data_IF_875316719385
#
_entry.id   IF_875316719385
#
_cell.length_a   1.000
_cell.length_b   1.000
_cell.length_c   1.000
_cell.angle_alpha   90.00
_cell.angle_beta   90.00
_cell.angle_gamma   90.00
#
_symmetry.space_group_name_H-M   'P 1'
#
loop_
_entity.id
_entity.type
_entity.pdbx_description
1 polymer ?
#
# COMPACT_ATOMS: atom_id res chain seq x y z
N UNK A 1 7.55 -14.72 23.67
CA UNK A 1 7.62 -13.97 23.18
C UNK A 1 9.33 -12.90 23.86
N UNK A 2 8.41 -12.33 25.14
CA UNK A 2 9.44 -11.51 25.91
C UNK A 2 10.80 -12.05 25.94
N UNK A 3 10.44 -13.11 26.63
CA UNK A 3 11.45 -14.56 27.01
C UNK A 3 12.84 -14.54 25.90
N UNK A 4 11.86 -15.10 24.89
CA UNK A 4 13.31 -15.09 23.35
C UNK A 4 13.84 -13.64 23.08
N UNK A 5 13.37 -12.87 23.47
CA UNK A 5 13.72 -11.55 23.35
C UNK A 5 15.18 -11.26 24.29
N UNK A 6 14.97 -11.50 25.26
CA UNK A 6 16.02 -11.42 26.42
C UNK A 6 16.74 -12.60 26.36
N UNK A 7 16.47 -13.76 25.49
CA UNK A 7 17.78 -15.17 24.92
C UNK A 7 18.43 -14.38 23.95
N UNK A 8 18.05 -13.90 22.80
CA UNK A 8 18.13 -13.08 22.01
C UNK A 8 18.95 -11.77 22.19
N UNK A 9 19.15 -11.49 23.57
CA UNK A 9 19.94 -10.15 23.95
C UNK A 9 19.50 -8.65 22.89
N UNK A 10 18.17 -8.76 22.94
CA UNK A 10 17.62 -7.16 21.80
C UNK A 10 18.33 -6.58 22.17
N UNK A 11 18.64 -5.48 21.19
CA UNK A 11 18.78 -4.03 21.93
C UNK A 11 17.51 -3.61 22.14
N UNK A 12 17.46 -1.97 22.71
CA UNK A 12 16.24 -1.51 23.31
C UNK A 12 15.72 -0.63 21.76
N UNK A 13 16.02 -0.77 20.71
CA UNK A 13 15.32 -0.29 19.73
C UNK A 13 14.74 -1.82 18.42
N UNK A 14 14.98 -3.01 19.37
CA UNK A 14 14.43 -3.95 18.66
C UNK A 14 13.49 -4.46 19.35
N UNK A 15 12.84 -3.58 20.52
CA UNK A 15 11.59 -3.95 21.39
C UNK A 15 10.56 -2.78 20.61
N UNK A 16 11.40 -1.92 20.04
CA UNK A 16 10.15 -1.16 18.95
C UNK A 16 9.77 -1.47 17.68
N UNK A 17 9.11 -0.92 16.80
CA UNK A 17 8.95 -0.92 15.71
C UNK A 17 7.04 -1.14 15.20
N UNK A 18 6.40 -1.94 14.29
CA UNK A 18 5.43 -2.07 13.97
C UNK A 18 4.83 -3.01 14.20
N UNK A 19 3.36 -2.94 14.11
CA UNK A 19 2.08 -3.96 13.99
C UNK A 19 1.71 -3.72 12.23
N UNK A 20 2.27 -5.19 11.77
CA UNK A 20 1.71 -6.19 10.28
C UNK A 20 0.47 -6.32 10.48
N UNK A 21 -0.88 -5.76 9.86
CA UNK A 21 -1.52 -6.96 9.49
C UNK A 21 -2.28 -6.90 7.89
N UNK A 22 -2.90 -7.99 7.54
CA UNK A 22 -3.21 -8.40 6.17
C UNK A 22 -4.26 -9.34 6.35
N UNK A 23 -4.97 -9.45 5.36
CA UNK A 23 -5.98 -10.04 4.82
C UNK A 23 -5.48 -10.96 4.13
N UNK A 24 -5.75 -12.65 4.16
CA UNK A 24 -5.36 -13.63 3.09
C UNK A 24 -7.08 -14.54 3.06
N UNK A 25 -6.94 -14.63 1.59
CA UNK A 25 -7.95 -15.71 1.21
C UNK A 25 -8.25 -17.10 1.54
N UNK A 26 -9.28 -17.58 2.32
CA UNK A 26 -8.76 -19.42 2.21
C UNK A 26 -9.87 -20.14 1.55
N UNK A 27 -10.28 -20.75 1.52
CA UNK A 27 -11.14 -21.54 1.12
C UNK A 27 -12.26 -22.17 1.86
N UNK A 28 -13.74 -21.76 2.07
CA UNK A 28 -14.65 -21.82 2.57
C UNK A 28 -14.83 -23.12 2.64
N UNK A 29 -14.75 -24.04 3.93
CA UNK A 29 -15.31 -25.14 4.06
C UNK A 29 -15.24 -25.78 5.98
N UNK A 30 -15.89 -26.42 5.93
CA UNK A 30 -16.43 -27.12 7.18
C UNK A 30 -15.59 -27.97 7.79
N UNK A 31 -14.49 -27.77 8.78
CA UNK A 31 -13.47 -28.85 8.88
C UNK A 31 -14.10 -29.44 10.22
N UNK A 32 -14.02 -31.02 10.27
CA UNK A 32 -14.13 -31.91 11.66
C UNK A 32 -12.03 -31.73 12.42
N UNK A 33 -12.00 -30.65 13.67
CA UNK A 33 -11.17 -30.62 14.07
C UNK A 33 -10.84 -31.77 15.04
N UNK A 34 -9.56 -33.01 14.98
CA UNK A 34 -10.10 -34.37 15.64
C UNK A 34 -8.52 -34.11 16.82
N UNK A 35 -8.56 -33.58 17.80
CA UNK A 35 -7.84 -33.22 18.78
C UNK A 35 -7.67 -34.72 19.82
N UNK A 36 -7.04 -35.83 19.89
CA UNK A 36 -7.67 -36.98 20.92
C UNK A 36 -8.71 -37.59 20.58
N UNK A 37 -9.77 -37.59 21.99
CA UNK A 37 -10.78 -38.13 21.95
C UNK A 37 -11.62 -37.01 21.35
N UNK A 38 -11.40 -35.64 21.77
CA UNK A 38 -12.08 -34.71 21.40
C UNK A 38 -12.54 -34.18 19.79
N UNK A 39 -13.36 -34.12 19.04
CA UNK A 39 -13.41 -33.68 17.66
C UNK A 39 -14.37 -32.17 18.08
N UNK A 40 -14.14 -31.12 17.49
CA UNK A 40 -14.21 -29.80 17.23
C UNK A 40 -14.99 -29.58 15.92
N UNK A 41 -16.12 -29.16 15.81
CA UNK A 41 -16.26 -28.60 14.40
C UNK A 41 -15.74 -27.32 13.87
N UNK A 42 -14.75 -26.44 13.18
CA UNK A 42 -14.35 -25.20 13.02
C UNK A 42 -14.46 -25.16 11.19
N UNK A 43 -13.66 -23.24 11.05
CA UNK A 43 -13.81 -22.70 10.00
C UNK A 43 -15.00 -21.51 10.09
N UNK A 44 -15.45 -21.27 11.54
CA UNK A 44 -16.45 -20.31 11.52
C UNK A 44 -15.53 -19.03 11.95
N UNK A 45 -16.44 -17.91 11.64
CA UNK A 45 -15.38 -16.69 11.93
C UNK A 45 -15.30 -16.63 13.21
N UNK A 46 -14.25 -16.08 13.55
CA UNK A 46 -14.08 -15.84 14.85
C UNK A 46 -12.89 -14.62 14.96
N UNK A 47 -13.41 -13.55 15.72
CA UNK A 47 -12.69 -12.34 15.48
C UNK A 47 -12.63 -11.89 17.24
N UNK A 48 -13.05 -12.85 18.30
CA UNK A 48 -13.15 -12.48 19.23
C UNK A 48 -14.38 -11.93 20.31
N UNK A 49 -14.49 -12.06 21.22
CA UNK A 49 -16.17 -11.23 21.59
C UNK A 49 -16.39 -10.08 21.54
N UNK A 50 -15.75 -9.33 21.52
CA UNK A 50 -15.93 -7.48 21.66
C UNK A 50 -16.24 -6.91 19.67
N UNK A 51 -15.55 -8.18 18.70
CA UNK A 51 -15.77 -7.45 17.47
C UNK A 51 -16.79 -8.25 17.15
N UNK A 52 -17.33 -9.66 17.89
CA UNK A 52 -18.38 -10.11 17.70
C UNK A 52 -20.05 -9.40 18.11
N UNK A 53 -19.57 -9.17 19.63
CA UNK A 53 -21.03 -8.10 20.07
C UNK A 53 -21.09 -6.95 19.09
N UNK A 54 -19.86 -6.11 18.75
CA UNK A 54 -20.17 -5.22 17.59
C UNK A 54 -21.13 -5.68 16.31
N UNK A 55 -20.64 -6.77 15.85
CA UNK A 55 -21.31 -7.05 14.50
C UNK A 55 -22.62 -7.64 15.10
N UNK A 56 -22.61 -7.76 16.13
CA UNK A 56 -24.55 -8.42 16.45
C UNK A 56 -25.04 -7.22 16.57
N UNK A 57 -24.71 -5.68 17.05
CA UNK A 57 -25.48 -4.89 17.34
C UNK A 57 -25.33 -4.09 15.89
N UNK A 58 -24.60 -3.82 15.43
CA UNK A 58 -24.59 -3.19 13.62
C UNK A 58 -25.58 -4.26 13.15
N UNK A 59 -25.69 -5.53 13.12
CA UNK A 59 -26.26 -5.95 11.93
C UNK A 59 -27.69 -6.41 12.77
N UNK A 60 -27.89 -6.39 13.91
CA UNK A 60 -29.51 -6.41 14.29
C UNK A 60 -29.74 -7.96 14.23
N UNK A 61 -28.35 -8.81 14.36
CA UNK A 61 -28.68 -10.36 14.17
C UNK A 61 -27.20 -11.31 14.39
N UNK A 62 -27.70 -12.70 14.69
CA UNK A 62 -26.61 -13.43 15.58
C UNK A 62 -26.94 -14.63 14.34
N UNK A 63 -25.70 -14.20 13.59
CA UNK A 63 -25.49 -15.57 12.82
C UNK A 63 -24.00 -16.10 12.57
N UNK A 64 -23.67 -17.51 12.31
CA UNK A 64 -22.96 -17.89 12.52
C UNK A 64 -22.37 -18.09 10.83
N UNK A 65 -21.16 -17.83 10.46
CA UNK A 65 -20.94 -17.46 8.98
C UNK A 65 -19.61 -18.91 9.05
N UNK A 66 -18.97 -19.14 7.93
CA UNK A 66 -17.82 -19.70 7.58
C UNK A 66 -16.90 -18.86 7.23
N UNK A 67 -15.82 -18.93 7.65
CA UNK A 67 -14.27 -17.69 7.02
C UNK A 67 -13.93 -18.35 5.92
N UNK A 68 -13.97 -17.34 5.40
CA UNK A 68 -13.70 -17.01 3.96
C UNK A 68 -11.93 -16.05 3.58
N UNK A 69 -11.66 -15.65 5.17
CA UNK A 69 -10.78 -14.88 4.92
C UNK A 69 -9.78 -15.58 6.38
N UNK A 70 -8.13 -14.74 6.43
CA UNK A 70 -8.36 -15.35 8.02
C UNK A 70 -6.73 -13.61 7.36
N UNK A 71 -7.35 -12.50 9.29
CA UNK A 71 -6.62 -11.66 9.35
C UNK A 71 -5.26 -11.89 9.84
N UNK A 72 -4.23 -11.78 9.82
CA UNK A 72 -2.91 -12.25 9.96
C UNK A 72 -2.26 -10.83 10.29
N UNK A 73 -1.56 -10.86 12.01
CA UNK A 73 -0.91 -9.79 12.75
C UNK A 73 0.33 -10.46 13.31
N UNK A 74 1.39 -9.54 12.87
CA UNK A 74 2.62 -9.66 12.91
C UNK A 74 3.55 -8.46 13.60
N UNK A 75 4.18 -8.46 14.77
CA UNK A 75 5.37 -7.17 15.05
C UNK A 75 6.47 -7.69 14.58
N UNK A 76 6.91 -6.69 13.89
CA UNK A 76 8.59 -6.22 13.58
C UNK A 76 8.76 -4.98 13.96
N UNK A 77 10.32 -5.48 14.48
CA UNK A 77 10.84 -5.12 15.41
C UNK A 77 11.70 -4.14 14.65
N UNK A 78 12.41 -2.82 14.73
CA UNK A 78 13.48 -2.26 13.81
C UNK A 78 14.89 -2.88 13.55
N UNK A 79 15.13 -3.54 14.65
CA UNK A 79 16.15 -5.09 14.28
C UNK A 79 16.06 -6.35 13.06
N UNK A 80 14.52 -6.37 12.58
CA UNK A 80 13.98 -7.49 11.77
C UNK A 80 13.30 -8.02 12.79
N UNK A 81 13.42 -8.45 14.18
CA UNK A 81 12.61 -9.28 14.73
C UNK A 81 11.45 -9.07 14.69
N UNK A 82 10.76 -10.38 14.78
CA UNK A 82 9.39 -10.51 14.26
C UNK A 82 8.71 -12.03 14.95
N UNK A 83 7.63 -11.65 15.02
CA UNK A 83 6.70 -12.83 15.39
C UNK A 83 5.16 -12.60 14.92
N UNK A 84 4.80 -13.77 14.47
CA UNK A 84 3.23 -13.70 14.36
C UNK A 84 2.54 -13.69 15.54
N UNK A 85 1.58 -12.63 15.94
CA UNK A 85 1.00 -12.68 17.20
C UNK A 85 -0.71 -13.31 16.88
N UNK A 86 -1.51 -13.02 16.11
CA UNK A 86 -2.22 -13.85 15.86
C UNK A 86 -2.95 -13.65 14.59
N UNK A 87 -4.16 -15.13 14.43
CA UNK A 87 -4.50 -15.32 12.97
C UNK A 87 -6.28 -15.13 13.81
N UNK A 88 -6.88 -14.75 12.74
CA UNK A 88 -8.40 -15.05 12.92
C UNK A 88 -9.00 -15.09 11.91
N UNK A 89 -9.65 -16.46 11.98
CA UNK A 89 -11.04 -16.53 10.99
C UNK A 89 -11.79 -15.70 10.74
N UNK A 90 -12.36 -14.74 9.34
CA UNK A 90 -12.67 -13.77 9.11
C UNK A 90 -13.97 -14.30 7.73
N UNK A 91 -14.39 -13.25 7.55
CA UNK A 91 -15.31 -12.76 6.01
C UNK A 91 -15.32 -11.67 5.89
N UNK A 92 -13.86 -10.87 5.52
CA UNK A 92 -13.78 -9.68 5.77
C UNK A 92 -13.77 -8.31 6.71
N UNK A 93 -12.76 -8.45 7.55
CA UNK A 93 -12.98 -8.07 8.50
C UNK A 93 -13.29 -6.34 8.28
N UNK A 94 -14.00 -5.77 8.77
CA UNK A 94 -14.81 -4.10 9.39
C UNK A 94 -13.49 -3.11 9.91
N UNK A 95 -13.39 -2.26 9.59
CA UNK A 95 -13.11 -1.25 10.35
C UNK A 95 -12.99 -0.84 11.76
N UNK A 96 -13.99 -1.04 12.47
CA UNK A 96 -14.64 -0.81 13.27
C UNK A 96 -14.09 -2.13 14.21
N UNK A 97 -14.19 -3.38 13.40
CA UNK A 97 -13.27 -4.72 14.55
C UNK A 97 -12.18 -4.83 14.49
N UNK A 98 -11.33 -3.88 12.81
CA UNK A 98 -9.93 -3.91 12.92
C UNK A 98 -9.39 -2.63 14.43
N UNK A 99 -10.70 -2.02 14.49
CA UNK A 99 -10.09 -0.71 15.60
C UNK A 99 -9.97 -1.65 17.00
N UNK A 100 -11.02 -2.47 17.07
CA UNK A 100 -10.92 -2.88 18.65
C UNK A 100 -9.74 -4.32 18.74
N UNK A 101 -9.92 -5.00 17.67
CA UNK A 101 -8.55 -5.78 17.56
C UNK A 101 -7.14 -5.04 17.79
N UNK A 102 -6.85 -4.50 16.84
CA UNK A 102 -5.75 -3.53 17.23
C UNK A 102 -4.80 -3.11 18.11
N UNK A 103 -6.07 -2.17 18.87
CA UNK A 103 -5.81 -1.36 20.28
C UNK A 103 -5.56 -2.45 21.61
N UNK A 104 -6.44 -3.72 21.08
CA UNK A 104 -5.98 -4.75 22.38
C UNK A 104 -4.66 -5.49 22.16
N UNK A 105 -4.24 -5.61 20.65
CA UNK A 105 -3.04 -5.95 20.12
C UNK A 105 -1.86 -5.38 20.85
N UNK A 106 -2.20 -3.46 20.85
CA UNK A 106 -1.08 -2.82 21.02
C UNK A 106 -0.53 -2.89 22.83
N UNK A 107 -2.21 -2.73 23.18
CA UNK A 107 -2.17 -3.22 24.79
C UNK A 107 -1.25 -4.33 25.26
N UNK A 108 -1.52 -5.07 24.85
CA UNK A 108 -1.10 -6.65 24.92
C UNK A 108 0.39 -6.30 25.29
N UNK A 109 1.00 -6.04 23.91
CA UNK A 109 2.52 -5.94 23.34
C UNK A 109 3.21 -4.68 24.46
N UNK A 110 2.33 -3.89 24.65
CA UNK A 110 3.04 -2.91 25.49
C UNK A 110 3.17 -3.62 26.96
N UNK A 111 2.12 -4.43 27.33
CA UNK A 111 2.58 -5.40 28.85
C UNK A 111 3.76 -6.36 28.32
N UNK A 112 4.08 -6.59 27.25
CA UNK A 112 5.13 -7.92 27.40
C UNK A 112 6.47 -6.85 27.29
N UNK A 113 6.39 -5.63 27.18
CA UNK A 113 7.81 -4.23 26.74
C UNK A 113 7.65 -4.15 25.38
N UNK A 114 6.78 -4.64 24.46
CA UNK A 114 7.31 -3.89 23.13
C UNK A 114 6.21 -2.74 23.12
N UNK A 115 7.21 -2.00 22.20
CA UNK A 115 6.33 -0.74 21.39
C UNK A 115 6.31 -0.36 20.08
N UNK A 116 4.51 -0.16 20.01
CA UNK A 116 3.95 -0.27 18.48
C UNK A 116 4.36 1.29 18.19
N UNK A 117 5.33 1.62 17.05
CA UNK A 117 5.55 3.04 16.93
C UNK A 117 4.59 3.68 15.51
N UNK A 118 3.97 2.77 14.85
CA UNK A 118 3.78 2.40 13.30
C UNK A 118 2.55 1.07 12.95
N UNK A 119 1.61 1.33 12.68
CA UNK A 119 0.69 -0.08 11.76
C UNK A 119 0.76 0.37 10.36
N UNK A 120 1.48 -0.29 9.91
CA UNK A 120 1.70 -1.26 8.31
C UNK A 120 0.72 -1.92 8.04
N UNK A 121 -0.31 -1.72 7.02
CA UNK A 121 -1.45 -2.15 6.21
C UNK A 121 -1.37 -2.00 4.55
N UNK A 122 -2.20 -2.31 4.13
CA UNK A 122 -2.48 -2.49 3.23
C UNK A 122 -3.67 -1.02 2.39
N UNK A 123 -3.49 -1.01 1.07
CA UNK A 123 -4.52 -0.06 0.80
C UNK A 123 -5.82 -0.21 0.61
N UNK A 124 -6.37 -1.21 1.14
CA UNK A 124 -7.57 -1.64 0.76
C UNK A 124 -8.53 -0.65 1.62
N UNK A 125 -9.82 -0.83 1.26
CA UNK A 125 -11.29 -0.29 1.45
C UNK A 125 -11.54 0.13 3.05
N UNK A 126 -11.30 -1.03 3.63
CA UNK A 126 -11.44 -1.40 5.83
C UNK A 126 -10.25 -0.71 5.98
N UNK A 127 -9.29 -1.02 5.84
CA UNK A 127 -7.98 -0.58 6.42
C UNK A 127 -7.79 1.14 5.88
N UNK A 128 -8.23 1.87 4.99
CA UNK A 128 -8.11 3.13 5.03
C UNK A 128 -9.44 3.67 5.52
N UNK A 129 -10.50 2.98 5.99
CA UNK A 129 -12.08 3.25 7.03
C UNK A 129 -10.93 3.74 8.04
N UNK A 130 -10.39 2.59 8.65
CA UNK A 130 -9.84 1.98 10.11
C UNK A 130 -8.93 3.22 10.25
N UNK A 131 -8.17 3.66 8.96
CA UNK A 131 -6.84 4.63 9.52
C UNK A 131 -8.03 6.25 9.94
N UNK A 132 -8.96 6.50 9.05
CA UNK A 132 -9.82 7.76 9.15
C UNK A 132 -10.75 7.41 11.09
N UNK A 133 -10.93 6.09 11.39
CA UNK A 133 -11.52 6.27 12.56
C UNK A 133 -10.68 6.86 13.72
N UNK A 134 -9.34 7.14 13.42
CA UNK A 134 -8.26 8.08 14.46
C UNK A 134 -8.60 9.88 14.41
N UNK A 135 -9.42 9.83 13.24
CA UNK A 135 -9.18 11.44 12.92
C UNK A 135 -10.40 12.23 12.55
N UNK A 136 -11.16 13.13 13.51
CA UNK A 136 -11.57 14.29 13.04
C UNK A 136 -11.48 15.01 12.12
N UNK A 137 -10.63 14.85 11.44
CA UNK A 137 -10.87 15.66 10.16
C UNK A 137 -9.59 15.00 8.90
N UNK A 138 -9.21 15.31 8.00
CA UNK A 138 -8.21 15.10 7.08
C UNK A 138 -6.74 14.17 7.46
N UNK A 139 -6.89 13.13 8.08
CA UNK A 139 -5.47 12.17 8.36
C UNK A 139 -4.53 12.88 7.69
N UNK A 140 -4.29 13.25 6.99
CA UNK A 140 -2.94 13.64 6.09
C UNK A 140 -2.58 15.09 7.06
N UNK A 141 -3.89 16.03 7.51
CA UNK A 141 -3.09 17.01 8.61
C UNK A 141 -2.83 16.80 9.36
N UNK A 142 -2.63 15.80 9.77
CA UNK A 142 -1.58 15.40 11.26
C UNK A 142 -0.67 14.56 10.66
N UNK A 143 -0.27 14.11 9.34
CA UNK A 143 0.94 13.09 9.12
C UNK A 143 0.29 11.75 9.24
N UNK A 144 -0.99 11.63 9.56
CA UNK A 144 -1.20 10.39 9.55
C UNK A 144 -0.38 9.62 10.90
N UNK A 145 -0.47 10.40 12.19
CA UNK A 145 0.14 10.75 13.54
C UNK A 145 -1.32 10.47 14.41
N UNK A 146 -1.56 9.51 15.03
CA UNK A 146 -2.61 9.52 15.95
C UNK A 146 -1.96 9.41 17.29
N UNK A 147 -2.92 9.87 18.40
CA UNK A 147 -2.43 9.59 19.92
C UNK A 147 -2.85 7.97 20.29
N UNK A 148 -1.56 7.68 20.77
CA UNK A 148 -1.85 6.12 21.39
C UNK A 148 -3.32 6.03 22.57
N UNK A 149 -4.08 5.15 22.24
CA UNK A 149 -5.17 4.63 23.75
C UNK A 149 -4.23 3.75 25.14
N UNK A 150 -3.29 3.48 24.87
CA UNK A 150 -2.59 2.50 25.43
C UNK A 150 -1.43 3.69 26.71
N UNK A 151 -0.91 4.14 25.34
CA UNK A 151 0.07 5.07 26.18
C UNK A 151 -0.58 6.88 26.01
N UNK A 152 -0.86 7.49 26.42
CA UNK A 152 -1.03 8.98 26.07
C UNK A 152 -0.48 10.23 25.60
N UNK A 153 1.02 9.87 25.94
CA UNK A 153 1.95 10.48 25.60
C UNK A 153 2.87 10.04 24.76
N UNK A 154 2.33 9.14 23.83
CA UNK A 154 2.61 8.57 22.71
C UNK A 154 2.28 8.53 21.29
N UNK A 155 2.71 8.56 20.46
CA UNK A 155 1.67 8.57 19.11
C UNK A 155 2.32 7.53 18.50
N UNK A 156 1.17 7.19 17.22
CA UNK A 156 1.12 5.95 16.13
C UNK A 156 1.05 6.35 15.09
N UNK A 157 2.20 5.88 14.11
CA UNK A 157 1.99 6.59 12.72
C UNK A 157 1.08 5.29 12.41
N UNK A 158 0.01 5.89 10.63
CA UNK A 158 -0.71 4.69 10.30
C UNK A 158 0.32 4.49 8.96
N UNK A 159 1.05 3.84 8.52
CA UNK A 159 1.60 3.63 7.15
C UNK A 159 0.69 2.40 6.15
N UNK A 160 1.14 2.94 4.76
CA UNK A 160 0.86 1.97 3.73
C UNK A 160 2.15 1.59 3.31
N UNK A 161 1.94 0.21 2.46
CA UNK A 161 2.75 -0.62 1.58
C UNK A 161 3.15 0.39 0.60
N UNK A 162 4.91 0.44 0.13
CA UNK A 162 4.86 1.61 -0.42
C UNK A 162 5.34 0.57 -2.15
N UNK A 163 5.19 -0.72 -2.24
CA UNK A 163 4.79 -1.41 -3.40
C UNK A 163 3.63 -1.38 -3.70
N UNK A 164 2.56 -0.93 -3.16
CA UNK A 164 1.30 -0.79 -3.59
C UNK A 164 0.53 0.14 -4.04
N UNK A 165 1.19 1.13 -3.81
CA UNK A 165 1.25 2.31 -4.63
C UNK A 165 1.69 2.42 -5.73
N UNK A 166 2.94 2.00 -5.91
CA UNK A 166 3.37 1.80 -7.29
C UNK A 166 2.54 0.58 -8.57
N UNK A 167 2.03 -0.35 -7.65
CA UNK A 167 0.72 -1.15 -8.39
C UNK A 167 -0.16 -0.65 -8.74
N UNK A 168 -0.99 0.33 -7.78
CA UNK A 168 -1.62 1.26 -8.27
C UNK A 168 -1.32 2.59 -8.97
N UNK A 169 -0.35 2.83 -8.87
CA UNK A 169 -0.11 4.00 -10.00
C UNK A 169 0.09 3.40 -11.78
N UNK A 170 0.56 2.23 -11.76
CA UNK A 170 0.54 1.33 -13.13
C UNK A 170 -0.45 1.36 -13.29
N UNK A 171 -1.37 0.41 -12.68
CA UNK A 171 -3.31 0.39 -12.62
C UNK A 171 -3.80 1.39 -13.33
N UNK A 172 -3.17 2.83 -12.79
CA UNK A 172 -3.96 3.91 -12.69
C UNK A 172 -3.38 4.28 -14.41
N UNK A 173 -2.33 3.98 -14.66
CA UNK A 173 -1.41 4.26 -16.46
C UNK A 173 -2.27 3.38 -17.10
N UNK A 174 -2.15 1.79 -16.85
CA UNK A 174 -2.66 1.22 -17.87
C UNK A 174 -4.48 0.65 -18.23
N UNK A 175 -5.01 1.88 -17.01
CA UNK A 175 -6.41 2.75 -17.52
C UNK A 175 -6.65 3.63 -18.14
N UNK A 176 -5.29 4.42 -18.11
CA UNK A 176 -5.38 6.10 -18.83
C UNK A 176 -5.73 5.95 -20.09
N UNK A 177 -6.61 6.38 -20.57
CA UNK A 177 -6.22 6.84 -22.38
C UNK A 177 -7.55 7.45 -22.99
N UNK A 178 -7.87 7.43 -23.80
CA UNK A 178 -9.15 8.21 -24.74
C UNK A 178 -10.09 7.01 -25.22
N UNK A 179 -9.39 6.36 -25.18
CA UNK A 179 -10.95 5.06 -25.72
C UNK A 179 -11.96 4.39 -24.99
N UNK A 180 -12.54 4.52 -25.34
CA UNK A 180 -14.06 4.08 -24.35
C UNK A 180 -13.82 2.66 -23.26
N UNK A 181 -13.09 2.18 -23.63
CA UNK A 181 -12.87 1.09 -22.59
C UNK A 181 -11.56 1.35 -21.49
N UNK A 182 -11.26 3.00 -21.89
CA UNK A 182 -10.59 3.54 -20.78
C UNK A 182 -11.27 3.91 -19.50
N UNK A 183 -10.94 3.86 -18.24
CA UNK A 183 -11.76 4.31 -16.84
C UNK A 183 -11.04 5.56 -16.61
N UNK A 184 -9.79 5.72 -16.79
CA UNK A 184 -9.28 7.46 -16.40
C UNK A 184 -8.27 7.89 -17.73
N UNK A 185 -8.11 9.05 -16.84
CA UNK A 185 -7.07 10.37 -18.17
C UNK A 185 -6.80 10.79 -16.93
N UNK A 186 -5.10 9.97 -16.94
CA UNK A 186 -4.03 11.09 -16.47
C UNK A 186 -3.64 12.37 -16.59
N UNK A 187 -3.33 13.01 -17.03
CA UNK A 187 -2.98 14.64 -17.20
C UNK A 187 -2.09 15.30 -16.03
N UNK A 188 -1.24 16.11 -16.83
CA UNK A 188 -0.37 17.03 -16.05
C UNK A 188 0.20 17.86 -16.75
N UNK A 189 0.16 19.12 -16.33
CA UNK A 189 0.00 20.44 -17.33
C UNK A 189 -0.27 19.78 -18.85
N UNK A 190 -1.32 19.81 -18.61
CA UNK A 190 -2.24 19.79 -19.95
C UNK A 190 -1.70 18.28 -21.25
N UNK A 191 -0.66 17.36 -20.47
CA UNK A 191 -0.32 16.61 -21.33
C UNK A 191 -0.89 15.39 -20.98
N UNK A 192 -1.35 14.48 -21.55
CA UNK A 192 -1.72 13.19 -21.31
C UNK A 192 -0.68 12.11 -20.98
N UNK A 193 -0.88 11.40 -19.55
CA UNK A 193 -0.13 10.53 -19.46
C UNK A 193 -1.28 9.33 -19.96
N UNK A 194 -0.94 8.25 -20.64
CA UNK A 194 -1.35 6.84 -21.23
C UNK A 194 -0.47 6.01 -21.51
N UNK A 195 -1.14 4.28 -21.33
CA UNK A 195 -0.20 3.56 -21.32
C UNK A 195 0.67 3.12 -23.32
N UNK A 196 -0.61 3.95 -23.68
CA UNK A 196 0.18 3.60 -25.34
C UNK A 196 2.06 4.00 -25.21
N UNK A 197 2.43 5.11 -24.63
CA UNK A 197 3.78 5.68 -24.75
C UNK A 197 4.47 4.21 -24.21
N UNK A 198 4.36 3.73 -22.88
CA UNK A 198 5.21 2.41 -22.28
C UNK A 198 5.36 1.28 -23.86
N UNK A 199 4.58 1.44 -24.25
CA UNK A 199 3.88 0.77 -25.21
C UNK A 199 5.29 0.48 -26.55
N UNK A 200 4.85 2.33 -27.16
CA UNK A 200 5.74 2.37 -27.93
C UNK A 200 6.75 3.06 -27.87
N UNK A 201 7.86 3.30 -26.27
CA UNK A 201 8.93 3.17 -25.78
C UNK A 201 9.46 1.77 -26.33
N UNK A 202 8.41 0.49 -25.51
CA UNK A 202 9.31 -0.58 -25.54
C UNK A 202 9.39 -1.25 -26.75
N UNK A 203 8.43 -0.78 -27.97
CA UNK A 203 7.85 -1.17 -29.24
C UNK A 203 9.52 -0.69 -30.11
N UNK A 204 9.84 0.43 -29.53
CA UNK A 204 11.01 1.41 -30.53
C UNK A 204 12.40 0.41 -29.95
N UNK A 205 12.63 0.31 -28.70
CA UNK A 205 13.86 -0.15 -28.10
C UNK A 205 14.21 -1.44 -29.18
N UNK A 206 12.80 -2.69 -29.44
CA UNK A 206 12.95 -4.11 -29.56
C UNK A 206 13.19 -3.09 -31.05
N UNK A 207 12.75 -2.74 -31.87
CA UNK A 207 13.22 -2.53 -33.50
C UNK A 207 14.29 -1.72 -33.85
N UNK A 208 14.88 -0.66 -32.63
CA UNK A 208 16.08 0.04 -33.09
C UNK A 208 17.10 -0.40 -32.15
N UNK A 209 17.45 -1.12 -30.95
CA UNK A 209 18.72 -1.20 -30.63
C UNK A 209 19.50 -2.96 -30.34
N UNK A 210 19.92 -2.98 -30.97
CA UNK A 210 20.52 -4.50 -30.99
C UNK A 210 20.96 -4.93 -29.48
N UNK A 211 20.86 -3.98 -28.54
CA UNK A 211 21.00 -4.29 -27.12
C UNK A 211 20.07 -3.72 -26.29
N UNK A 212 18.16 -4.26 -25.97
CA UNK A 212 17.72 -3.52 -25.84
C UNK A 212 18.42 -2.47 -23.88
N UNK A 213 17.37 -1.21 -24.66
CA UNK A 213 18.20 -0.17 -22.99
C UNK A 213 16.89 -0.87 -21.62
N UNK A 214 16.02 -1.69 -21.48
CA UNK A 214 15.40 -2.18 -20.54
C UNK A 214 14.94 -3.77 -20.99
N UNK A 215 16.44 -4.94 -20.52
CA UNK A 215 16.44 -5.80 -20.52
C UNK A 215 15.24 -6.63 -20.04
N UNK A 216 14.47 -6.59 -18.69
CA UNK A 216 13.61 -6.91 -18.55
C UNK A 216 12.02 -7.09 -19.10
N UNK A 217 11.76 -5.82 -19.34
CA UNK A 217 10.29 -6.26 -19.87
C UNK A 217 10.02 -7.29 -20.74
N UNK A 218 9.34 -7.65 -20.48
CA UNK A 218 8.46 -8.57 -21.23
C UNK A 218 6.86 -8.66 -21.27
N UNK A 219 6.55 -9.69 -22.09
CA UNK A 219 4.48 -9.69 -22.50
C UNK A 219 3.75 -9.51 -21.05
N UNK A 220 4.27 -9.68 -20.10
CA UNK A 220 4.01 -9.89 -18.52
C UNK A 220 3.72 -8.37 -18.00
N UNK A 221 4.92 -7.82 -17.98
CA UNK A 221 4.84 -6.02 -18.42
C UNK A 221 4.19 -5.06 -19.25
N UNK A 222 4.04 -5.28 -20.53
CA UNK A 222 3.63 -5.19 -21.39
C UNK A 222 1.84 -4.72 -21.40
N UNK A 223 1.45 -6.19 -21.27
CA UNK A 223 0.03 -6.83 -21.43
C UNK A 223 -0.25 -7.65 -20.32
N UNK A 224 0.13 -7.23 -18.70
CA UNK A 224 -0.53 -7.60 -17.85
C UNK A 224 -1.92 -8.09 -17.55
N UNK A 225 -1.88 -9.58 -17.52
CA UNK A 225 -3.42 -9.99 -16.70
C UNK A 225 -3.97 -9.44 -15.50
N UNK A 226 -4.84 -10.25 -15.20
CA UNK A 226 -5.25 -9.66 -13.65
C UNK A 226 -4.16 -10.56 -12.64
N UNK A 227 -3.43 -11.54 -12.69
CA UNK A 227 -2.67 -12.25 -11.86
C UNK A 227 -1.54 -11.10 -12.01
N UNK A 228 -0.92 -11.05 -13.02
CA UNK A 228 0.49 -9.89 -13.13
C UNK A 228 0.04 -8.77 -12.74
N UNK A 229 -1.49 -8.13 -13.22
CA UNK A 229 -1.52 -6.63 -12.70
C UNK A 229 -1.77 -6.69 -10.77
N UNK A 230 -1.20 -7.87 -10.19
CA UNK A 230 -0.91 -8.37 -8.91
C UNK A 230 -0.01 -8.15 -7.88
N UNK A 231 0.88 -8.55 -9.15
CA UNK A 231 2.77 -8.75 -9.08
C UNK A 231 3.42 -7.22 -8.63
N UNK A 232 3.68 -7.03 -7.45
CA UNK A 232 4.60 -6.20 -7.19
C UNK A 232 5.98 -5.67 -7.89
N UNK A 233 6.65 -6.61 -8.04
CA UNK A 233 8.04 -6.58 -9.06
C UNK A 233 7.46 -6.07 -10.25
N UNK A 234 6.41 -6.70 -10.96
CA UNK A 234 6.22 -6.05 -12.41
C UNK A 234 5.70 -4.98 -12.39
N UNK A 235 5.14 -4.54 -11.38
CA UNK A 235 4.63 -2.57 -11.50
C UNK A 235 5.62 -1.82 -11.18
N UNK A 236 6.88 -2.42 -9.95
CA UNK A 236 7.96 -1.28 -10.15
C UNK A 236 9.32 -1.63 -11.26
N UNK A 237 9.55 -2.59 -12.14
CA UNK A 237 9.64 -2.78 -13.29
C UNK A 237 9.85 -1.80 -14.57
N UNK A 238 8.17 -1.32 -14.31
CA UNK A 238 7.94 -0.61 -15.45
C UNK A 238 7.54 1.24 -15.27
N UNK A 239 8.35 1.19 -13.59
CA UNK A 239 8.12 2.65 -13.00
C UNK A 239 9.26 2.85 -12.55
N UNK A 240 10.49 1.84 -12.90
CA UNK A 240 11.98 2.19 -12.35
C UNK A 240 12.53 3.13 -13.32
N UNK A 241 14.13 3.51 -12.82
CA UNK A 241 15.24 3.93 -13.12
C UNK A 241 15.41 3.25 -15.40
N UNK A 242 15.65 2.07 -15.47
CA UNK A 242 15.26 1.48 -16.70
C UNK A 242 14.38 2.05 -17.58
N UNK A 243 13.06 2.20 -16.75
CA UNK A 243 12.02 2.82 -17.97
C UNK A 243 12.09 4.23 -18.33
N UNK A 244 13.15 5.06 -16.81
CA UNK A 244 13.44 6.36 -17.61
C UNK A 244 13.99 6.78 -18.29
N UNK A 245 15.18 5.76 -18.31
CA UNK A 245 16.23 5.84 -19.52
C UNK A 245 15.45 5.53 -20.87
N UNK A 246 14.91 4.36 -20.51
CA UNK A 246 14.05 4.00 -22.16
C UNK A 246 13.32 5.40 -22.56
N UNK A 247 12.51 5.83 -22.03
CA UNK A 247 11.50 6.89 -22.24
C UNK A 247 12.26 8.25 -22.54
N UNK A 248 12.79 8.88 -22.20
CA UNK A 248 14.04 9.50 -22.26
C UNK A 248 14.51 9.25 -23.68
N UNK A 249 15.38 8.06 -23.39
CA UNK A 249 16.09 7.74 -25.27
C UNK A 249 14.72 7.70 -26.39
N UNK A 250 13.61 6.91 -26.28
CA UNK A 250 12.78 6.79 -27.42
C UNK A 250 11.59 8.59 -27.45
N UNK A 251 11.79 9.63 -26.72
CA UNK A 251 11.70 10.90 -26.50
C UNK A 251 12.92 11.33 -27.63
N UNK A 252 13.72 10.87 -27.36
CA UNK A 252 14.49 11.44 -28.29
C UNK A 252 14.94 11.23 -29.20
N UNK A 253 14.30 10.33 -30.13
CA UNK A 253 13.85 9.87 -31.27
C UNK A 253 13.47 9.78 -32.21
N UNK A 254 11.68 10.77 -31.38
CA UNK A 254 11.20 11.58 -31.92
C UNK A 254 11.12 12.88 -32.45
N UNK A 255 10.37 12.95 -33.35
CA UNK A 255 10.28 14.47 -33.86
C UNK A 255 9.17 15.41 -33.51
N UNK A 256 8.39 14.94 -32.54
CA UNK A 256 7.74 15.89 -31.74
C UNK A 256 7.77 14.66 -30.19
N UNK A 257 8.94 14.94 -29.59
CA UNK A 257 8.99 14.05 -28.18
C UNK A 257 8.78 15.13 -26.80
N UNK A 258 8.05 15.75 -27.34
CA UNK A 258 7.16 16.55 -25.95
C UNK A 258 5.94 16.25 -24.92
N UNK A 259 5.78 15.14 -26.26
CA UNK A 259 4.42 14.57 -26.20
C UNK A 259 4.85 12.91 -24.71
N UNK A 260 6.13 13.24 -24.56
CA UNK A 260 6.32 12.26 -23.42
C UNK A 260 6.65 13.01 -22.44
N UNK A 261 6.75 14.40 -21.98
CA UNK A 261 7.59 15.04 -20.96
C UNK A 261 6.26 14.70 -19.24
N UNK A 262 5.28 14.55 -19.46
CA UNK A 262 4.51 14.41 -18.06
C UNK A 262 4.60 12.89 -17.78
N UNK A 263 4.72 12.19 -19.21
CA UNK A 263 5.26 10.41 -18.69
C UNK A 263 6.50 10.28 -17.59
N UNK A 264 7.58 11.13 -18.50
CA UNK A 264 9.24 11.45 -17.72
C UNK A 264 9.18 11.60 -16.42
N UNK A 265 8.22 12.90 -16.08
CA UNK A 265 8.14 13.47 -15.44
C UNK A 265 7.70 12.72 -13.95
N UNK A 266 6.91 11.61 -14.28
CA UNK A 266 5.93 10.60 -13.52
C UNK A 266 7.27 9.65 -13.44
N UNK A 267 8.08 9.25 -14.34
CA UNK A 267 8.31 8.04 -14.32
C UNK A 267 10.31 8.54 -13.26
N UNK A 268 10.44 9.94 -13.52
CA UNK A 268 11.78 10.62 -12.90
C UNK A 268 11.38 10.60 -11.30
N UNK A 269 10.11 10.68 -10.78
CA UNK A 269 9.35 10.67 -9.30
C UNK A 269 9.54 9.26 -8.51
N UNK A 270 8.40 8.04 -9.61
CA UNK A 270 8.77 6.89 -9.27
C UNK A 270 9.98 5.88 -8.96
N UNK A 271 11.26 6.50 -10.04
CA UNK A 271 12.18 5.64 -9.91
C UNK A 271 12.81 6.00 -8.49
N UNK A 272 13.15 7.46 -8.22
CA UNK A 272 13.13 7.63 -6.90
C UNK A 272 12.57 7.36 -5.94
N UNK A 273 11.45 7.22 -5.70
CA UNK A 273 10.70 6.39 -4.67
C UNK A 273 11.20 4.83 -4.63
N UNK A 274 11.15 4.36 -5.62
CA UNK A 274 11.66 2.53 -6.11
C UNK A 274 12.88 2.57 -5.54
N UNK A 275 14.06 3.19 -5.84
CA UNK A 275 15.54 3.45 -5.21
C UNK A 275 15.63 3.77 -4.05
N UNK A 276 14.75 4.49 -3.49
CA UNK A 276 14.62 4.86 -1.59
C UNK A 276 14.06 3.62 -0.84
N UNK A 277 13.10 3.28 -1.00
CA UNK A 277 12.12 2.23 -0.67
C UNK A 277 12.87 0.42 -1.07
N UNK A 278 13.54 0.62 -1.86
CA UNK A 278 14.34 -0.50 -2.44
C UNK A 278 15.54 -0.90 -1.62
N UNK A 279 15.93 0.65 -0.80
CA UNK A 279 17.52 0.32 -0.11
C UNK A 279 17.27 0.00 0.83
N UNK A 280 17.98 -1.48 1.22
CA UNK A 280 17.64 -2.48 2.48
C UNK A 280 18.39 -1.82 3.56
N UNK A 281 19.36 -0.43 3.97
CA UNK A 281 20.41 0.06 4.61
C UNK A 281 19.19 0.49 5.36
N UNK A 282 18.97 0.43 6.77
CA UNK A 282 18.18 1.34 7.86
C UNK A 282 18.01 3.27 7.73
N UNK A 283 17.63 3.59 8.12
CA UNK A 283 17.47 5.03 7.86
C UNK A 283 17.97 5.15 9.72
N UNK A 284 19.11 5.68 9.94
CA UNK A 284 19.18 5.84 10.97
C UNK A 284 19.70 7.83 11.38
N UNK A 285 19.41 8.00 10.54
CA UNK A 285 20.15 9.59 10.80
C UNK A 285 18.51 10.84 10.29
N UNK A 286 18.30 11.87 11.12
CA UNK A 286 17.03 12.79 10.29
C UNK A 286 17.67 13.36 8.68
N UNK A 287 18.89 13.65 8.65
CA UNK A 287 19.81 14.23 7.92
C UNK A 287 19.86 13.01 6.75
N UNK A 288 19.71 12.00 5.98
CA UNK A 288 19.84 11.35 5.58
C UNK A 288 18.85 11.77 4.26
N UNK A 289 19.99 11.74 3.16
CA UNK A 289 19.73 12.29 2.46
C UNK A 289 18.58 11.71 1.31
N UNK A 290 18.21 10.02 1.92
CA UNK A 290 16.49 9.73 1.08
C UNK A 290 15.81 10.24 1.53
N UNK A 291 15.83 10.94 3.36
CA UNK A 291 14.48 12.04 3.10
C UNK A 291 14.27 12.68 2.78
N UNK A 292 15.28 13.21 2.30
CA UNK A 292 15.20 14.60 1.30
C UNK A 292 14.67 14.71 -0.07
N UNK A 293 14.86 13.28 -0.63
CA UNK A 293 14.66 13.01 -1.77
C UNK A 293 12.94 13.00 -1.37
N UNK A 294 12.80 11.79 -0.64
CA UNK A 294 10.89 11.72 -0.58
C UNK A 294 10.37 12.98 -0.23
N UNK A 295 10.77 14.13 0.74
CA UNK A 295 10.32 15.15 0.67
C UNK A 295 10.20 15.80 -0.68
N UNK A 296 11.17 15.69 -1.44
CA UNK A 296 10.99 16.60 -2.89
C UNK A 296 9.93 16.03 -3.60
N UNK A 297 10.43 14.52 -3.75
CA UNK A 297 8.58 13.70 -4.06
C UNK A 297 7.29 13.92 -3.65
N UNK A 298 7.62 14.02 -2.39
CA UNK A 298 5.57 13.96 -1.93
C UNK A 298 5.36 15.51 -2.17
N UNK A 299 6.28 16.31 -2.70
CA UNK A 299 5.91 17.49 -2.56
C UNK A 299 5.33 18.04 -3.97
N UNK A 300 6.27 17.31 -5.44
CA UNK A 300 5.62 16.91 -6.48
C UNK A 300 4.37 16.19 -6.91
N UNK A 301 3.98 15.41 -5.59
CA UNK A 301 2.81 14.36 -6.05
C UNK A 301 2.00 15.46 -5.79
N UNK A 302 2.02 16.42 -4.57
CA UNK A 302 1.41 17.29 -3.61
C UNK A 302 0.54 18.45 -5.21
N UNK A 303 1.34 19.04 -5.52
CA UNK A 303 1.35 19.91 -6.72
C UNK A 303 1.03 19.33 -8.10
N UNK A 304 0.96 18.49 -8.12
CA UNK A 304 0.22 17.54 -9.18
C UNK A 304 -1.37 17.50 -9.18
N UNK A 305 -1.13 16.83 -7.70
CA UNK A 305 -2.49 16.89 -7.51
C UNK A 305 -3.38 18.15 -7.02
N UNK A 306 -3.02 19.13 -6.89
CA UNK A 306 -3.60 20.20 -6.51
C UNK A 306 -3.76 20.96 -7.79
N UNK A 307 -2.92 20.80 -9.13
CA UNK A 307 -3.04 21.09 -10.52
C UNK A 307 -4.26 20.48 -11.11
N UNK A 308 -4.44 19.23 -10.17
CA UNK A 308 -6.16 18.35 -10.91
C UNK A 308 -6.96 19.07 -10.10
N UNK A 309 -6.90 19.44 -9.33
CA UNK A 309 -8.26 20.28 -8.07
C UNK A 309 -8.58 21.31 -8.90
N UNK A 310 -7.73 22.14 -9.36
CA UNK A 310 -8.10 23.42 -10.42
C UNK A 310 -8.94 22.73 -11.21
N UNK A 311 -7.96 22.09 -12.10
CA UNK A 311 -8.74 21.70 -13.63
C UNK A 311 -10.25 21.55 -13.62
N UNK A 312 -9.98 20.56 -12.27
CA UNK A 312 -11.87 19.69 -12.13
C UNK A 312 -13.00 20.90 -11.21
N UNK A 313 -12.48 22.18 -11.10
CA UNK A 313 -13.55 23.29 -10.63
C UNK A 313 -13.72 23.95 -12.00
N UNK A 314 -13.01 24.18 -12.94
CA UNK A 314 -13.44 24.84 -13.87
C UNK A 314 -14.43 24.83 -14.55
N UNK A 315 -14.83 23.18 -14.92
CA UNK A 315 -15.83 22.57 -15.88
C UNK A 315 -17.38 23.62 -14.98
N UNK A 316 -17.41 23.43 -13.45
CA UNK A 316 -18.91 23.57 -12.65
C UNK A 316 -18.85 25.04 -12.91
N UNK A 317 -17.66 26.35 -12.44
CA UNK A 317 -18.05 27.10 -12.74
C UNK A 317 -18.44 28.51 -14.21
N UNK A 318 -18.33 27.28 -14.85
CA UNK A 318 -18.64 27.81 -16.43
C UNK A 318 -20.15 27.45 -16.91
N UNK A 319 -21.04 26.41 -16.28
CA UNK A 319 -22.21 26.16 -15.60
C UNK A 319 -23.19 27.56 -14.90
N UNK A 320 -22.45 27.74 -14.13
CA UNK A 320 -22.66 29.01 -13.43
C UNK A 320 -22.84 30.10 -14.25
N UNK A 321 -22.51 30.78 -15.10
CA UNK A 321 -22.01 32.23 -15.45
C UNK A 321 -22.88 31.76 -17.13
N UNK A 322 -23.52 30.87 -17.22
CA UNK A 322 -24.57 31.03 -18.32
C UNK A 322 -26.02 31.27 -17.84
#
# INVERSE_FOLDING_TARGET
MRNTAIQMNLPPSGYHGCLLHDEAKIQEDLVLNVKGERSELVSWIDTGSEAENLRIVKENKVSRKLATDVLQITFLGYTGFRFPIAHFPTDGVKASELYIIIWDFISQLQSWGFIVDFIMQDGGQQNREFTKLHFTGEPRKNYFMCDSLVHPDRKVYHSQDSSHYMKKLRNAVLSSGVNTYNTKLLNKKGNVIVWEQWLNAARWDEQTNSRKIHYKLSNSHLHPDSADKMRNHLAEEVNNEDTLQLMKSYQNSLINGDVLNSAIDLLQQTSKLITVFRDSRPVTDIHDARLNILNYVLDWFNNWRDEIKEIKKTPKELERAT
#
